data_IF_461039468163
#
_entry.id   IF_461039468163
#
_cell.length_a   1.000
_cell.length_b   1.000
_cell.length_c   1.000
_cell.angle_alpha   90.00
_cell.angle_beta   90.00
_cell.angle_gamma   90.00
#
_symmetry.space_group_name_H-M   'P 1'
#
loop_
_entity.id
_entity.type
_entity.pdbx_description
1 polymer ?
#
# COMPACT_ATOMS: atom_id res chain seq x y z
N UNK A 1 6.03 0.70 -21.06
CA UNK A 1 5.43 1.18 -20.18
C UNK A 1 6.40 2.36 -19.52
N UNK A 2 6.12 3.09 -18.94
CA UNK A 2 7.13 4.44 -18.74
C UNK A 2 6.67 4.52 -17.13
N UNK A 3 8.17 4.09 -15.92
CA UNK A 3 7.45 4.63 -14.85
C UNK A 3 6.89 6.04 -14.52
N UNK A 4 6.61 6.83 -15.51
CA UNK A 4 5.68 8.14 -15.49
C UNK A 4 4.36 7.80 -15.62
N UNK A 5 3.92 6.65 -15.57
CA UNK A 5 2.44 6.77 -15.75
C UNK A 5 2.10 7.40 -14.60
N UNK A 6 0.81 7.88 -14.29
CA UNK A 6 0.59 9.03 -13.06
C UNK A 6 -0.03 7.82 -12.07
N UNK A 7 -1.23 6.53 -12.63
CA UNK A 7 -1.72 5.20 -12.10
C UNK A 7 -0.76 4.63 -11.23
N UNK A 8 0.51 4.83 -12.15
CA UNK A 8 1.47 3.52 -11.37
C UNK A 8 1.95 4.22 -10.21
N UNK A 9 2.20 5.25 -10.44
CA UNK A 9 2.69 6.47 -9.28
C UNK A 9 2.37 6.53 -8.28
N UNK A 10 0.89 6.14 -8.10
CA UNK A 10 -0.03 6.31 -6.54
C UNK A 10 0.78 4.57 -6.11
N UNK A 11 0.44 3.64 -6.59
CA UNK A 11 1.24 2.25 -5.69
C UNK A 11 2.55 2.58 -5.59
N UNK A 12 3.46 3.48 -6.05
CA UNK A 12 4.74 3.65 -6.02
C UNK A 12 5.03 4.21 -4.77
N UNK A 13 3.92 5.40 -4.53
CA UNK A 13 3.83 6.41 -3.26
C UNK A 13 3.48 5.59 -2.50
N UNK A 14 2.45 4.32 -2.33
CA UNK A 14 1.68 3.51 -1.55
C UNK A 14 3.41 2.72 -0.73
N UNK A 15 3.20 2.07 -1.76
CA UNK A 15 4.55 0.96 -1.32
C UNK A 15 5.35 2.25 -0.77
N UNK A 16 6.14 2.95 -0.87
CA UNK A 16 6.99 3.42 -0.57
C UNK A 16 6.51 4.46 1.03
N UNK A 17 5.68 4.85 1.51
CA UNK A 17 5.00 5.13 2.62
C UNK A 17 4.32 3.92 3.71
N UNK A 18 4.57 2.79 3.08
CA UNK A 18 4.33 1.18 3.70
C UNK A 18 5.54 0.43 4.17
N UNK A 19 6.87 0.85 3.51
CA UNK A 19 7.30 -0.20 3.20
C UNK A 19 8.05 -0.71 4.27
N UNK A 20 8.34 -0.07 5.71
CA UNK A 20 8.32 -0.07 6.86
C UNK A 20 7.81 -0.94 7.81
N UNK A 21 6.62 -0.89 7.21
CA UNK A 21 5.53 -1.41 8.19
C UNK A 21 5.19 -3.65 7.59
N UNK A 22 5.62 -3.64 9.34
CA UNK A 22 5.91 -5.25 9.22
C UNK A 22 4.42 -5.76 8.98
N UNK A 23 4.28 -6.01 7.60
CA UNK A 23 3.21 -7.25 7.30
C UNK A 23 3.06 -8.35 7.03
N UNK A 24 4.45 -9.21 6.90
CA UNK A 24 4.95 -10.60 6.28
C UNK A 24 5.96 -11.11 7.50
N UNK A 25 6.40 -12.30 7.33
CA UNK A 25 7.24 -13.06 7.97
C UNK A 25 7.97 -12.17 9.32
N UNK A 26 8.63 -11.23 8.78
CA UNK A 26 9.47 -10.23 9.36
C UNK A 26 8.96 -10.19 11.13
N UNK A 27 7.59 -9.88 11.03
CA UNK A 27 6.70 -9.66 12.23
C UNK A 27 6.61 -10.49 13.68
N UNK A 28 7.60 -11.84 13.19
CA UNK A 28 7.99 -12.76 13.75
C UNK A 28 9.18 -12.13 14.58
N UNK A 29 10.00 -11.42 14.23
CA UNK A 29 11.27 -10.78 14.86
C UNK A 29 11.05 -9.47 15.63
N UNK A 30 9.27 -8.74 15.90
CA UNK A 30 9.18 -7.79 16.19
C UNK A 30 8.81 -7.75 17.81
N UNK A 31 8.91 -6.86 18.47
CA UNK A 31 8.34 -6.49 19.70
C UNK A 31 6.52 -6.63 20.12
N UNK A 32 6.20 -7.86 20.58
CA UNK A 32 4.67 -7.61 20.21
C UNK A 32 4.19 -6.03 20.64
N UNK A 33 4.52 -5.83 21.46
CA UNK A 33 3.67 -4.02 21.59
C UNK A 33 3.68 -3.09 20.56
N UNK A 34 5.02 -3.27 19.81
CA UNK A 34 6.03 -2.36 18.66
C UNK A 34 4.14 -2.84 17.27
N UNK A 35 4.55 -3.95 17.41
CA UNK A 35 3.30 -4.74 16.46
C UNK A 35 1.51 -3.95 16.53
N UNK A 36 1.58 -3.98 18.00
CA UNK A 36 0.47 -3.52 18.35
C UNK A 36 -0.41 -2.11 17.54
N UNK A 37 1.03 -1.32 17.87
CA UNK A 37 1.07 0.46 17.50
C UNK A 37 1.13 0.28 15.84
N UNK A 38 2.05 -0.57 15.16
CA UNK A 38 1.95 -1.05 13.44
C UNK A 38 0.65 -1.26 12.99
N UNK A 39 -0.10 -1.81 13.84
CA UNK A 39 -1.62 -2.54 13.02
C UNK A 39 -1.86 -1.21 13.22
N UNK A 40 -2.27 -0.59 13.92
CA UNK A 40 -2.96 0.74 13.71
C UNK A 40 -2.46 1.85 12.72
N UNK A 41 -1.13 1.55 12.59
CA UNK A 41 -0.84 2.77 11.74
C UNK A 41 -0.90 1.98 9.94
N UNK A 42 -0.86 0.57 9.80
CA UNK A 42 -1.50 -0.15 9.03
C UNK A 42 -3.04 0.33 8.54
N UNK A 43 -4.04 0.03 9.95
CA UNK A 43 -5.14 0.61 9.33
C UNK A 43 -5.48 1.93 8.83
N UNK A 44 -4.97 2.88 9.39
CA UNK A 44 -4.75 4.02 8.81
C UNK A 44 -4.15 4.64 7.39
N UNK A 45 -3.38 3.73 7.13
CA UNK A 45 -2.37 3.72 5.26
C UNK A 45 -3.84 3.09 4.74
N UNK A 46 -4.41 2.03 5.05
CA UNK A 46 -5.15 1.53 4.39
C UNK A 46 -6.83 2.56 4.36
N UNK A 47 -6.90 2.91 5.25
CA UNK A 47 -8.09 3.96 5.21
C UNK A 47 -7.74 5.41 4.24
N UNK A 48 -6.72 5.61 4.38
CA UNK A 48 -6.22 6.71 3.78
C UNK A 48 -6.07 6.71 1.88
N UNK A 49 -5.54 5.53 1.14
CA UNK A 49 -5.25 5.16 0.54
C UNK A 49 -6.19 4.33 -0.24
N UNK A 50 -7.24 3.70 0.55
CA UNK A 50 -8.20 2.62 -0.21
C UNK A 50 -8.99 3.78 -1.21
N UNK A 51 -9.34 4.82 -1.34
CA UNK A 51 -9.88 5.51 -2.42
C UNK A 51 -9.39 5.49 -3.76
N UNK A 52 -8.11 6.29 -3.00
CA UNK A 52 -6.93 6.63 -4.59
C UNK A 52 -6.62 5.16 -5.30
N UNK A 53 -6.00 4.15 -4.26
CA UNK A 53 -5.75 2.88 -4.74
C UNK A 53 -6.79 2.13 -5.42
N UNK A 54 -8.44 2.65 -5.50
CA UNK A 54 -9.51 1.54 -5.68
C UNK A 54 -9.39 2.50 -7.07
N UNK A 55 -9.14 3.74 -7.55
CA UNK A 55 -10.14 4.51 -8.57
C UNK A 55 -8.53 4.40 -9.49
N UNK A 56 -7.46 4.00 -9.17
CA UNK A 56 -6.45 3.83 -9.70
C UNK A 56 -6.38 2.46 -10.37
N UNK A 57 -6.81 1.47 -9.49
CA UNK A 57 -6.78 0.20 -9.92
C UNK A 57 -8.00 -0.27 -11.19
N UNK A 58 -8.65 0.24 -10.78
CA UNK A 58 -10.40 0.03 -11.69
C UNK A 58 -9.98 1.07 -13.03
N UNK A 59 -9.22 2.07 -12.91
CA UNK A 59 -8.74 2.68 -14.25
C UNK A 59 -7.55 1.63 -15.46
N UNK A 60 -6.37 1.31 -13.98
CA UNK A 60 -5.93 0.26 -15.18
C UNK A 60 -6.53 -0.97 -15.37
N UNK A 61 -7.44 -1.78 -14.52
CA UNK A 61 -8.07 -2.60 -15.05
C UNK A 61 -8.72 -2.19 -16.33
N UNK A 62 -9.33 -1.12 -16.45
CA UNK A 62 -10.02 -1.41 -17.89
C UNK A 62 -8.92 -0.07 -18.94
N UNK A 63 -7.70 -0.17 -18.86
CA UNK A 63 -7.04 -0.29 -20.21
C UNK A 63 -6.48 -1.19 -20.20
N UNK A 64 -6.11 -2.59 -19.85
CA UNK A 64 -5.38 -3.57 -19.66
C UNK A 64 -5.72 -4.63 -19.13
N UNK A 65 -7.27 -5.06 -18.43
CA UNK A 65 -7.82 -6.08 -18.33
C UNK A 65 -8.62 -6.25 -19.33
N UNK A 66 -7.73 -7.49 -20.11
CA UNK A 66 -8.42 -8.24 -21.11
C UNK A 66 -10.21 -9.26 -20.26
#
# INVERSE_FOLDING_TARGET
MSNDDPLFRIFLGIDSETDHLPIEDERNLWDPKALIEKDKEIREMEINFESEARIAAEVLRSRFGR
#
